data_IF_060626192361
#
_entry.id   IF_060626192361
#
_cell.length_a   1.000
_cell.length_b   1.000
_cell.length_c   1.000
_cell.angle_alpha   90.00
_cell.angle_beta   90.00
_cell.angle_gamma   90.00
#
_symmetry.space_group_name_H-M   'P 1'
#
loop_
_entity.id
_entity.type
_entity.pdbx_description
1 polymer ?
#
# COMPACT_ATOMS: atom_id res chain seq x y z
N UNK A 1 52.36 -51.82 -61.49
CA UNK A 1 53.12 -50.09 -61.87
C UNK A 1 52.46 -49.00 -61.68
N UNK A 2 51.29 -48.98 -62.79
CA UNK A 2 50.44 -47.88 -63.25
C UNK A 2 49.66 -47.35 -62.22
N UNK A 3 48.76 -48.20 -61.66
CA UNK A 3 47.29 -48.35 -60.93
C UNK A 3 47.89 -48.19 -59.69
N UNK A 4 49.19 -48.32 -58.87
CA UNK A 4 50.01 -47.81 -57.47
C UNK A 4 50.19 -46.48 -57.73
N UNK A 5 50.54 -46.20 -59.05
CA UNK A 5 51.25 -44.39 -59.29
C UNK A 5 50.05 -43.82 -59.13
N UNK A 6 48.41 -44.03 -60.10
CA UNK A 6 47.72 -43.76 -59.56
C UNK A 6 46.95 -43.34 -58.50
N UNK A 7 46.75 -44.30 -57.21
CA UNK A 7 47.22 -44.68 -56.08
C UNK A 7 47.75 -43.24 -55.34
N UNK A 8 48.49 -43.31 -55.72
CA UNK A 8 49.62 -42.23 -55.01
C UNK A 8 49.30 -41.10 -55.08
N UNK A 9 49.21 -40.55 -56.46
CA UNK A 9 48.55 -39.04 -56.73
C UNK A 9 47.38 -38.98 -56.16
N UNK A 10 46.31 -39.29 -56.01
CA UNK A 10 44.88 -39.50 -55.49
C UNK A 10 45.67 -38.78 -53.81
N UNK A 11 46.12 -39.98 -53.33
CA UNK A 11 46.00 -39.60 -51.82
C UNK A 11 47.03 -38.47 -51.68
N UNK A 12 47.98 -38.09 -52.83
CA UNK A 12 49.22 -36.86 -52.58
C UNK A 12 47.96 -35.69 -52.70
N UNK A 13 46.74 -35.62 -53.60
CA UNK A 13 45.82 -34.68 -53.63
C UNK A 13 45.04 -34.38 -52.00
N UNK A 14 44.37 -35.91 -51.79
CA UNK A 14 43.78 -35.74 -50.15
C UNK A 14 44.98 -35.09 -49.22
N UNK A 15 45.98 -35.09 -49.47
CA UNK A 15 47.17 -34.73 -48.43
C UNK A 15 47.53 -33.23 -48.38
N UNK A 16 47.18 -32.73 -49.72
CA UNK A 16 46.82 -31.46 -50.38
C UNK A 16 45.78 -30.62 -49.92
N UNK A 17 44.49 -31.17 -50.61
CA UNK A 17 43.47 -30.69 -49.73
C UNK A 17 43.03 -30.48 -48.17
N UNK A 18 43.81 -31.94 -47.39
CA UNK A 18 43.72 -31.20 -46.20
C UNK A 18 44.74 -30.41 -45.27
N UNK A 19 45.96 -30.26 -46.23
CA UNK A 19 46.46 -29.37 -45.87
C UNK A 19 46.25 -27.78 -45.91
N UNK A 20 46.04 -27.58 -46.89
CA UNK A 20 44.96 -26.14 -47.21
C UNK A 20 43.61 -26.39 -46.26
N UNK A 21 43.05 -27.08 -46.12
CA UNK A 21 41.91 -27.28 -45.08
C UNK A 21 42.12 -26.72 -43.55
N UNK A 22 43.58 -27.17 -43.31
CA UNK A 22 44.38 -26.90 -42.18
C UNK A 22 44.96 -25.29 -42.08
N UNK A 23 45.28 -25.21 -43.00
CA UNK A 23 45.94 -23.59 -43.37
C UNK A 23 44.75 -22.81 -42.80
N UNK A 24 43.72 -22.98 -44.05
CA UNK A 24 42.51 -22.16 -43.29
C UNK A 24 41.93 -21.79 -42.54
N UNK A 25 41.63 -23.14 -41.66
CA UNK A 25 41.35 -23.48 -40.38
C UNK A 25 42.19 -22.90 -39.27
N UNK A 26 43.80 -22.49 -39.27
CA UNK A 26 44.40 -22.04 -38.49
C UNK A 26 43.94 -20.59 -38.84
N UNK A 27 44.25 -20.06 -39.81
CA UNK A 27 43.94 -18.54 -40.13
C UNK A 27 42.95 -18.26 -39.37
N UNK A 28 41.79 -18.54 -39.71
CA UNK A 28 40.43 -18.46 -39.12
C UNK A 28 40.38 -18.45 -37.72
N UNK A 29 41.22 -19.84 -36.66
CA UNK A 29 41.12 -19.64 -35.25
C UNK A 29 42.09 -18.35 -35.00
N UNK A 30 43.04 -17.97 -35.91
CA UNK A 30 44.06 -17.16 -35.51
C UNK A 30 42.89 -15.16 -35.79
N UNK A 31 42.49 -15.25 -36.51
CA UNK A 31 41.49 -13.96 -36.54
C UNK A 31 40.40 -14.58 -35.59
N UNK A 32 39.74 -15.27 -35.08
CA UNK A 32 39.00 -15.35 -33.85
C UNK A 32 39.18 -15.43 -32.61
N UNK A 33 40.74 -15.50 -32.45
CA UNK A 33 41.53 -15.52 -31.22
C UNK A 33 41.85 -13.87 -31.16
N UNK A 34 42.30 -13.17 -32.10
CA UNK A 34 42.49 -11.74 -32.29
C UNK A 34 41.29 -10.84 -31.70
N UNK A 35 40.47 -11.01 -32.46
CA UNK A 35 39.32 -10.72 -32.22
C UNK A 35 38.52 -10.69 -31.00
N UNK A 36 39.05 -12.02 -30.17
CA UNK A 36 38.48 -12.43 -28.44
C UNK A 36 39.30 -11.95 -27.57
N UNK A 37 40.51 -11.33 -28.18
CA UNK A 37 41.69 -10.53 -27.62
C UNK A 37 40.91 -8.72 -27.31
N UNK A 38 40.92 -8.73 -28.46
CA UNK A 38 40.66 -7.11 -28.71
C UNK A 38 39.28 -6.83 -27.76
N UNK A 39 38.50 -7.55 -27.47
CA UNK A 39 36.97 -7.22 -27.07
C UNK A 39 36.93 -7.99 -25.40
N UNK A 40 38.09 -8.56 -25.05
CA UNK A 40 38.24 -8.86 -23.65
C UNK A 40 39.53 -7.56 -23.40
N UNK A 41 40.49 -6.83 -23.78
CA UNK A 41 40.86 -5.79 -23.73
C UNK A 41 39.80 -4.64 -23.32
N UNK A 42 38.85 -4.07 -24.14
CA UNK A 42 37.76 -3.58 -24.06
C UNK A 42 36.80 -3.85 -22.79
N UNK A 43 36.28 -4.82 -22.76
CA UNK A 43 35.78 -5.48 -21.48
C UNK A 43 36.25 -5.36 -19.94
N UNK A 44 38.05 -5.43 -20.18
CA UNK A 44 38.67 -5.08 -18.44
C UNK A 44 38.92 -3.74 -18.59
N UNK A 45 38.84 -2.63 -19.75
CA UNK A 45 38.83 -1.45 -19.60
C UNK A 45 37.92 -0.63 -19.05
N UNK A 46 36.50 -0.88 -19.88
CA UNK A 46 35.19 -0.81 -18.84
C UNK A 46 35.22 -0.87 -17.50
N UNK A 47 35.55 -2.57 -17.14
CA UNK A 47 35.02 -2.85 -15.39
C UNK A 47 36.02 -1.86 -14.81
N UNK A 48 37.34 -1.28 -15.03
CA UNK A 48 37.97 -1.03 -14.34
C UNK A 48 37.27 0.55 -14.34
N UNK A 49 37.09 1.15 -15.50
CA UNK A 49 35.73 2.52 -15.41
C UNK A 49 34.93 2.07 -14.31
N UNK A 50 33.94 1.29 -14.12
CA UNK A 50 33.17 0.70 -13.68
C UNK A 50 32.87 0.76 -11.92
N UNK A 51 34.61 0.32 -12.17
CA UNK A 51 34.96 -0.09 -10.41
C UNK A 51 35.32 1.57 -9.91
N UNK A 52 35.93 2.36 -10.73
CA UNK A 52 36.05 3.63 -10.40
C UNK A 52 35.09 4.38 -10.12
N UNK A 53 33.81 4.82 -10.55
CA UNK A 53 32.73 5.45 -10.24
C UNK A 53 32.01 4.55 -9.50
N UNK A 54 32.24 3.48 -9.10
CA UNK A 54 31.46 2.41 -7.47
C UNK A 54 32.41 3.38 -6.57
N UNK A 55 33.24 3.45 -6.41
CA UNK A 55 34.40 3.77 -5.73
C UNK A 55 34.30 5.32 -5.43
N UNK A 56 34.00 5.94 -5.91
CA UNK A 56 33.19 7.45 -5.83
C UNK A 56 32.12 7.77 -5.22
N UNK A 57 30.89 6.86 -5.76
CA UNK A 57 29.78 6.80 -5.75
C UNK A 57 29.61 6.31 -3.96
N UNK A 58 30.55 5.21 -3.62
CA UNK A 58 30.84 5.15 -2.02
C UNK A 58 30.77 5.70 -0.82
N UNK A 59 32.15 6.25 -1.63
CA UNK A 59 32.85 7.69 -0.61
C UNK A 59 31.74 9.15 -0.39
N UNK A 60 30.80 9.08 -1.85
CA UNK A 60 30.02 10.21 -1.39
C UNK A 60 29.28 9.82 -0.47
N UNK A 61 28.46 8.47 -0.71
CA UNK A 61 27.56 7.96 0.56
C UNK A 61 27.71 7.94 1.94
N UNK A 62 29.38 7.66 1.97
CA UNK A 62 29.86 7.61 3.41
C UNK A 62 29.71 9.09 3.74
N UNK A 63 30.49 10.17 3.23
CA UNK A 63 30.41 11.60 3.79
C UNK A 63 29.10 11.57 4.27
N UNK A 64 27.54 11.35 3.35
CA UNK A 64 26.36 11.41 3.62
C UNK A 64 25.74 11.04 4.81
N UNK A 65 26.38 9.67 4.71
CA UNK A 65 25.87 9.10 5.91
C UNK A 65 26.36 9.70 7.11
N UNK A 66 26.98 9.93 7.44
CA UNK A 66 27.85 10.70 8.48
C UNK A 66 27.57 12.03 8.71
N UNK A 67 27.58 13.10 8.02
CA UNK A 67 26.68 14.23 7.78
C UNK A 67 25.06 14.29 8.62
N UNK A 68 24.36 12.60 8.09
CA UNK A 68 23.10 13.05 8.73
C UNK A 68 22.90 11.97 10.13
N UNK A 69 23.92 11.47 10.01
CA UNK A 69 24.46 10.77 11.98
C UNK A 69 24.68 12.57 13.12
N UNK A 70 25.54 13.26 12.53
CA UNK A 70 25.72 14.38 13.11
C UNK A 70 24.20 14.82 13.05
N UNK A 71 23.95 15.31 12.11
CA UNK A 71 22.40 16.05 12.45
C UNK A 71 21.83 15.07 13.86
N UNK A 72 20.95 13.84 13.67
CA UNK A 72 20.64 13.17 14.55
C UNK A 72 21.00 12.95 15.75
N UNK A 73 22.33 13.62 15.63
CA UNK A 73 22.99 13.77 17.23
C UNK A 73 23.04 15.00 17.75
N UNK A 74 21.93 15.96 17.22
CA UNK A 74 21.97 17.10 17.59
C UNK A 74 20.73 17.81 17.76
N UNK A 75 19.98 17.09 16.94
CA UNK A 75 17.92 16.90 17.53
C UNK A 75 17.88 15.99 18.18
N UNK A 76 18.49 15.17 18.93
CA UNK A 76 18.78 14.62 20.15
C UNK A 76 19.04 15.18 21.20
N UNK A 77 20.16 15.74 21.08
CA UNK A 77 20.50 16.75 22.35
C UNK A 77 19.38 17.96 22.74
N UNK A 78 18.72 18.17 21.61
CA UNK A 78 17.48 20.11 21.19
C UNK A 78 16.38 18.95 22.06
N UNK A 79 16.05 17.72 21.32
CA UNK A 79 14.89 17.34 22.33
C UNK A 79 15.44 17.09 24.08
N UNK A 80 16.69 16.48 23.81
CA UNK A 80 17.08 16.11 25.58
C UNK A 80 16.96 17.39 26.70
N UNK A 81 17.50 18.51 25.63
CA UNK A 81 17.42 20.27 26.27
C UNK A 81 15.68 20.65 26.88
N UNK A 82 15.31 20.07 25.38
CA UNK A 82 13.61 20.87 25.61
C UNK A 82 12.58 20.15 26.67
N UNK A 83 12.96 18.41 26.66
CA UNK A 83 12.52 17.85 28.00
C UNK A 83 12.97 17.88 29.45
N UNK A 84 14.22 18.44 29.35
CA UNK A 84 14.72 18.79 31.06
C UNK A 84 14.44 20.26 31.08
N UNK A 85 13.97 21.41 30.08
CA UNK A 85 13.09 22.26 30.63
C UNK A 85 12.02 22.25 31.36
N UNK A 86 12.21 21.91 32.67
CA UNK A 86 10.68 21.57 33.53
C UNK A 86 9.53 22.38 33.40
N UNK A 87 9.98 23.73 32.92
CA UNK A 87 8.54 24.85 33.47
C UNK A 87 7.45 24.20 32.47
N UNK A 88 7.11 23.48 31.69
CA UNK A 88 5.89 23.41 30.86
C UNK A 88 5.37 22.10 31.72
N UNK A 89 5.72 21.17 32.77
CA UNK A 89 5.07 20.04 33.05
C UNK A 89 3.77 21.10 34.12
N UNK A 90 4.53 21.48 35.19
CA UNK A 90 3.20 22.57 35.54
C UNK A 90 2.48 23.41 35.19
N UNK A 91 2.71 24.30 33.95
CA UNK A 91 1.38 24.79 33.16
C UNK A 91 0.90 23.91 32.35
N UNK A 92 1.27 22.84 32.09
CA UNK A 92 0.25 21.79 31.21
C UNK A 92 -0.79 21.28 32.40
N UNK A 93 0.13 21.30 33.81
CA UNK A 93 -1.13 20.39 34.80
C UNK A 93 -1.96 21.38 35.28
N UNK A 94 -1.81 22.63 35.35
CA UNK A 94 -2.58 23.83 35.44
C UNK A 94 -3.72 24.07 34.34
N UNK A 95 -3.14 23.65 33.32
CA UNK A 95 -3.60 24.07 31.71
C UNK A 95 -5.06 22.50 31.95
N UNK A 96 -4.34 21.50 31.95
CA UNK A 96 -5.27 20.19 32.38
C UNK A 96 -6.10 20.56 33.18
N UNK A 97 -6.17 20.74 34.04
CA UNK A 97 -6.74 21.10 35.58
C UNK A 97 -7.62 21.90 35.06
N UNK A 98 -7.62 22.43 34.20
CA UNK A 98 -8.32 24.10 34.00
C UNK A 98 -9.51 23.37 32.95
N UNK A 99 -9.24 22.45 31.73
CA UNK A 99 -9.03 21.99 31.04
C UNK A 99 -10.85 21.21 31.44
N UNK A 100 -10.37 20.27 32.16
CA UNK A 100 -11.22 19.18 32.82
C UNK A 100 -12.07 19.66 33.55
N UNK A 101 -11.99 21.01 34.53
CA UNK A 101 -12.97 21.89 35.24
C UNK A 101 -14.07 22.60 34.20
N UNK A 102 -13.37 23.12 32.77
CA UNK A 102 -14.57 23.72 31.44
C UNK A 102 -15.14 22.50 31.05
N UNK A 103 -14.60 21.51 30.81
CA UNK A 103 -15.42 20.50 30.35
C UNK A 103 -16.52 19.79 31.14
N UNK A 104 -16.26 19.96 32.74
CA UNK A 104 -17.29 19.64 33.58
C UNK A 104 -18.58 20.71 33.40
N UNK A 105 -18.07 21.54 33.39
CA UNK A 105 -19.22 23.30 33.38
C UNK A 105 -19.73 22.78 31.97
N UNK A 106 -19.27 22.93 30.38
CA UNK A 106 -19.25 22.43 29.78
C UNK A 106 -20.47 21.42 29.00
N UNK A 107 -20.35 20.17 30.13
CA UNK A 107 -21.20 19.39 30.31
C UNK A 107 -22.28 19.35 31.04
N UNK A 108 -22.30 20.12 32.23
CA UNK A 108 -23.23 20.14 32.87
C UNK A 108 -24.54 21.63 32.22
N UNK A 109 -23.71 22.42 30.97
CA UNK A 109 -24.49 23.59 30.35
C UNK A 109 -25.24 22.51 29.07
N UNK A 110 -24.74 21.82 28.76
CA UNK A 110 -24.85 21.10 27.80
C UNK A 110 -26.08 19.86 27.57
N UNK A 111 -26.36 19.38 29.14
CA UNK A 111 -27.22 18.74 29.48
C UNK A 111 -28.51 19.43 30.17
N UNK A 112 -28.25 20.85 30.56
CA UNK A 112 -29.36 21.56 31.14
C UNK A 112 -29.77 22.41 29.37
N UNK A 113 -29.15 22.52 28.25
CA UNK A 113 -29.57 22.54 27.36
C UNK A 113 -30.49 21.71 26.42
N UNK A 114 -29.82 19.77 26.94
CA UNK A 114 -30.31 18.84 25.87
C UNK A 114 -31.99 18.84 26.34
N UNK A 115 -31.64 19.12 27.98
CA UNK A 115 -33.24 19.24 28.74
C UNK A 115 -34.35 20.93 27.99
N UNK A 116 -33.95 21.26 27.81
CA UNK A 116 -34.17 22.88 27.41
C UNK A 116 -34.32 22.44 25.53
N UNK A 117 -34.05 21.61 24.83
CA UNK A 117 -33.95 21.00 23.53
C UNK A 117 -34.65 20.45 23.16
N UNK A 118 -35.19 19.13 24.14
CA UNK A 118 -36.05 18.37 24.27
C UNK A 118 -37.44 18.90 24.44
N UNK A 119 -37.68 20.28 25.35
CA UNK A 119 -38.92 20.76 25.27
C UNK A 119 -39.25 21.75 24.42
N UNK A 120 -38.36 22.60 23.37
CA UNK A 120 -38.85 23.02 22.15
C UNK A 120 -38.04 22.62 21.22
N UNK A 121 -39.07 21.87 20.15
CA UNK A 121 -38.87 21.79 18.76
C UNK A 121 -38.14 20.54 18.47
N UNK A 122 -38.46 19.51 18.09
CA UNK A 122 -39.46 18.98 16.70
C UNK A 122 -38.58 19.87 15.45
N UNK A 123 -37.34 20.11 15.33
CA UNK A 123 -37.12 20.25 13.61
C UNK A 123 -35.43 20.56 13.52
N UNK A 124 -34.86 19.92 12.43
CA UNK A 124 -33.93 20.32 12.07
C UNK A 124 -32.33 19.89 12.12
N UNK A 125 -31.57 19.43 11.59
CA UNK A 125 -30.30 19.54 11.58
C UNK A 125 -29.89 20.78 10.78
N UNK A 126 -28.70 21.29 11.66
CA UNK A 126 -27.77 22.59 11.31
C UNK A 126 -26.54 21.70 9.85
N UNK A 127 -26.51 21.83 8.63
CA UNK A 127 -25.47 21.38 7.55
C UNK A 127 -24.32 22.23 7.95
N UNK A 128 -22.98 21.50 8.34
CA UNK A 128 -22.37 21.37 8.26
C UNK A 128 -21.59 21.99 6.87
N UNK A 129 -20.61 23.04 7.12
CA UNK A 129 -19.44 23.22 5.00
C UNK A 129 -18.70 22.36 5.34
N UNK A 130 -18.62 21.55 3.95
CA UNK A 130 -17.58 21.00 3.72
C UNK A 130 -16.37 21.28 2.95
N UNK A 131 -15.39 21.36 4.24
CA UNK A 131 -13.71 21.29 3.75
C UNK A 131 -13.33 19.83 3.89
N UNK A 132 -12.75 19.91 2.47
CA UNK A 132 -11.94 18.35 2.41
C UNK A 132 -10.85 18.14 2.98
N UNK A 133 -11.49 17.03 4.03
CA UNK A 133 -9.91 16.87 5.00
C UNK A 133 -9.91 15.75 4.72
N UNK A 134 -8.77 15.58 4.68
CA UNK A 134 -8.05 13.87 5.02
C UNK A 134 -8.22 13.26 6.25
N UNK A 135 -8.42 12.47 6.46
CA UNK A 135 -8.76 11.29 7.59
C UNK A 135 -7.81 10.82 7.49
N UNK A 136 -6.79 10.15 8.76
CA UNK A 136 -6.19 8.88 8.72
C UNK A 136 -6.63 8.16 10.13
N UNK A 137 -7.46 7.03 10.07
CA UNK A 137 -7.53 6.20 10.77
C UNK A 137 -6.32 4.57 10.77
N UNK A 138 -5.96 4.22 11.94
CA UNK A 138 -5.39 2.87 12.20
C UNK A 138 -6.28 2.36 12.95
N UNK A 139 -6.36 0.68 12.02
CA UNK A 139 -7.07 -0.36 12.75
C UNK A 139 -5.98 -1.57 12.80
N UNK A 140 -5.62 -1.62 14.22
CA UNK A 140 -4.94 -3.24 14.35
C UNK A 140 -6.21 -4.04 14.72
N UNK A 141 -5.56 -5.25 13.59
CA UNK A 141 -6.23 -6.26 14.28
C UNK A 141 -5.82 -7.63 15.29
N UNK A 142 -6.53 -8.38 15.48
CA UNK A 142 -5.98 -9.30 16.96
C UNK A 142 -5.54 -10.33 16.17
N UNK A 143 -4.10 -10.50 17.15
CA UNK A 143 -3.34 -11.77 16.63
C UNK A 143 -4.01 -12.65 16.16
N UNK A 144 -3.88 -13.70 15.45
CA UNK A 144 -4.23 -14.99 14.92
C UNK A 144 -3.16 -15.91 14.77
N UNK A 145 -3.72 -17.22 15.55
CA UNK A 145 -3.02 -18.29 15.61
C UNK A 145 -1.96 -18.86 14.98
N UNK A 146 -2.16 -18.34 13.39
CA UNK A 146 -1.33 -18.44 12.31
C UNK A 146 -0.19 -17.45 12.37
N UNK A 147 -0.16 -16.25 12.88
CA UNK A 147 0.82 -15.20 13.09
C UNK A 147 1.73 -15.73 12.88
N UNK A 148 3.15 -15.18 12.60
CA UNK A 148 4.59 -15.70 12.77
C UNK A 148 4.88 -14.97 14.17
N UNK A 149 5.91 -15.20 14.71
CA UNK A 149 6.46 -14.89 15.87
C UNK A 149 7.13 -13.24 15.15
N UNK A 150 6.21 -11.99 15.56
CA UNK A 150 6.21 -10.81 15.17
C UNK A 150 6.49 -9.79 15.95
N UNK A 151 6.20 -8.64 15.31
CA UNK A 151 5.87 -7.58 15.72
C UNK A 151 4.49 -6.96 16.87
N UNK A 152 4.93 -7.65 18.47
CA UNK A 152 3.63 -7.29 19.22
C UNK A 152 2.92 -5.77 19.10
N UNK A 153 1.98 -5.89 19.22
CA UNK A 153 1.45 -4.66 19.97
C UNK A 153 1.21 -4.65 21.20
N UNK A 154 1.92 -3.64 21.79
CA UNK A 154 2.02 -3.26 23.89
C UNK A 154 0.96 -2.93 23.77
N UNK A 155 0.66 -1.58 23.33
CA UNK A 155 -0.53 -0.77 23.62
C UNK A 155 -1.41 -0.08 22.80
N UNK A 156 -2.40 0.04 22.58
CA UNK A 156 -3.43 0.47 21.66
C UNK A 156 -4.80 1.50 22.09
N UNK A 157 -4.44 2.56 22.30
CA UNK A 157 -5.43 3.64 22.96
C UNK A 157 -5.88 3.93 21.75
N UNK A 158 -7.03 5.12 21.82
CA UNK A 158 -7.75 5.96 20.89
C UNK A 158 -6.61 6.60 19.94
N UNK A 159 -5.94 6.91 20.31
CA UNK A 159 -4.97 8.05 19.42
C UNK A 159 -3.15 7.32 19.45
N UNK A 160 -3.06 6.38 20.18
CA UNK A 160 -1.28 5.87 20.06
C UNK A 160 -1.68 4.79 20.05
N UNK A 161 -0.37 4.15 19.48
CA UNK A 161 -0.07 2.53 18.93
C UNK A 161 1.18 2.50 19.66
N UNK A 162 1.49 1.55 20.27
CA UNK A 162 2.98 0.93 20.44
C UNK A 162 3.20 -0.29 19.95
N UNK A 163 4.97 -0.42 19.49
CA UNK A 163 4.80 -1.70 18.91
C UNK A 163 6.21 -2.19 19.53
N UNK A 164 6.58 -3.56 19.44
CA UNK A 164 7.82 -3.88 20.26
C UNK A 164 8.03 -4.93 18.87
N UNK A 165 9.10 -4.92 18.60
CA UNK A 165 10.03 -5.76 17.87
C UNK A 165 11.29 -5.93 18.69
N UNK A 166 11.25 -7.77 18.63
CA UNK A 166 12.25 -8.22 19.51
C UNK A 166 13.30 -8.42 19.17
N UNK A 167 13.80 -7.90 17.09
CA UNK A 167 14.91 -7.42 16.62
C UNK A 167 15.77 -6.09 16.94
N UNK A 168 14.11 -5.43 17.49
CA UNK A 168 15.36 -4.01 17.67
C UNK A 168 14.82 -3.58 19.10
N UNK A 169 14.70 -4.17 20.20
CA UNK A 169 14.71 -4.57 21.23
C UNK A 169 14.61 -2.99 22.15
N UNK A 170 13.62 -2.59 21.38
CA UNK A 170 13.09 -1.14 21.75
C UNK A 170 11.51 -0.91 21.37
N UNK A 171 10.49 -0.50 21.99
CA UNK A 171 9.17 0.00 21.51
C UNK A 171 9.11 0.84 20.78
N UNK A 172 8.58 1.43 20.09
CA UNK A 172 8.43 2.56 19.12
C UNK A 172 6.71 2.94 19.38
N UNK A 173 6.53 4.37 19.61
CA UNK A 173 5.29 4.72 19.94
C UNK A 173 5.12 5.31 18.59
N UNK A 174 3.78 5.47 18.15
CA UNK A 174 3.02 6.11 16.90
C UNK A 174 1.83 6.43 17.43
N UNK A 175 1.32 8.25 16.81
CA UNK A 175 0.55 8.68 17.30
C UNK A 175 -0.37 9.12 15.95
N UNK A 176 -1.58 8.08 15.72
CA UNK A 176 -2.29 9.15 15.16
C UNK A 176 -4.12 9.81 15.85
N UNK A 177 -4.75 10.13 14.51
CA UNK A 177 -6.18 11.08 14.88
C UNK A 177 -7.13 10.00 15.65
N UNK A 178 -7.14 8.87 14.73
CA UNK A 178 -7.83 7.36 15.62
C UNK A 178 -7.16 6.54 15.38
N UNK A 179 -7.18 5.63 16.18
CA UNK A 179 -6.53 4.57 16.52
C UNK A 179 -7.71 3.20 17.13
N UNK A 180 -8.36 2.20 16.01
CA UNK A 180 -9.06 0.94 16.55
C UNK A 180 -8.41 -0.09 16.80
N UNK A 181 -8.39 -0.59 18.27
CA UNK A 181 -7.81 -1.48 18.62
C UNK A 181 -7.63 -2.78 18.18
N UNK A 182 -7.52 -4.01 18.57
CA UNK A 182 -7.77 -5.28 18.51
C UNK A 182 -9.03 -5.64 19.03
N UNK A 183 -9.57 -5.31 20.34
CA UNK A 183 -10.61 -5.81 20.35
C UNK A 183 -11.78 -5.18 20.10
N UNK A 184 -11.69 -3.91 19.27
CA UNK A 184 -12.70 -3.10 18.92
C UNK A 184 -13.28 -3.69 17.51
N UNK A 185 -15.06 -3.44 17.92
CA UNK A 185 -15.69 -3.65 16.26
C UNK A 185 -15.37 -3.19 15.08
N UNK A 186 -15.85 -3.87 13.84
CA UNK A 186 -16.15 -3.01 12.97
C UNK A 186 -17.13 -1.81 13.06
N UNK A 187 -18.47 -1.81 13.56
CA UNK A 187 -18.75 -1.16 13.83
C UNK A 187 -18.77 -0.06 14.51
N UNK A 188 -17.76 0.05 15.67
CA UNK A 188 -16.76 1.31 15.95
C UNK A 188 -16.18 2.28 15.08
N UNK A 189 -15.44 1.54 14.38
CA UNK A 189 -15.03 2.27 12.80
C UNK A 189 -15.88 2.60 11.82
N UNK A 190 -17.24 1.55 11.81
CA UNK A 190 -18.10 2.39 11.34
C UNK A 190 -18.86 3.65 11.37
N UNK A 191 -18.85 3.95 13.17
CA UNK A 191 -19.62 4.93 13.39
C UNK A 191 -18.45 6.45 13.09
N UNK A 192 -17.22 5.71 12.89
CA UNK A 192 -16.43 7.56 12.42
C UNK A 192 -16.08 7.83 11.07
N UNK A 193 -16.93 6.34 10.34
CA UNK A 193 -16.88 6.22 8.47
C UNK A 193 -18.73 6.62 8.19
N UNK A 194 -19.28 7.01 8.75
CA UNK A 194 -20.53 6.84 8.30
C UNK A 194 -21.04 8.35 8.02
N UNK A 195 -20.23 9.44 8.80
CA UNK A 195 -20.24 10.97 7.88
C UNK A 195 -20.17 10.84 6.50
N UNK A 196 -19.14 10.10 5.80
CA UNK A 196 -18.29 9.95 4.71
C UNK A 196 -19.66 9.49 3.94
N UNK A 197 -20.47 8.30 4.40
CA UNK A 197 -21.69 7.82 4.11
C UNK A 197 -22.57 8.97 3.20
N UNK A 198 -23.08 9.14 4.65
CA UNK A 198 -24.10 10.29 4.39
C UNK A 198 -23.67 11.61 3.55
N UNK A 199 -22.33 12.27 3.64
CA UNK A 199 -21.91 13.07 2.71
C UNK A 199 -21.84 12.51 1.25
N UNK A 200 -21.88 11.18 1.06
CA UNK A 200 -21.81 10.46 -0.23
C UNK A 200 -23.23 10.57 -0.98
N UNK A 201 -24.39 10.25 0.36
CA UNK A 201 -26.34 10.31 -0.23
C UNK A 201 -26.59 11.58 -0.26
N UNK A 202 -25.47 12.31 0.33
CA UNK A 202 -26.15 13.85 -0.17
C UNK A 202 -25.34 14.70 -1.30
N UNK A 203 -25.05 13.85 -2.30
CA UNK A 203 -24.55 14.28 -3.61
C UNK A 203 -22.97 14.77 -3.22
N UNK A 204 -22.30 14.30 -2.13
CA UNK A 204 -21.13 14.49 -2.39
C UNK A 204 -20.17 13.27 -3.03
N UNK A 205 -18.76 13.39 -2.75
CA UNK A 205 -17.74 12.41 -3.44
C UNK A 205 -16.88 12.10 -2.36
N UNK A 206 -16.78 10.48 -1.75
CA UNK A 206 -16.46 10.20 -0.78
C UNK A 206 -15.19 8.71 -0.89
N UNK A 207 -14.58 9.06 -0.10
CA UNK A 207 -13.57 7.81 -1.16
C UNK A 207 -12.69 7.25 0.62
N UNK A 208 -12.65 5.93 0.31
CA UNK A 208 -12.63 4.94 2.05
C UNK A 208 -11.31 3.93 1.42
N UNK A 209 -9.86 4.79 1.38
CA UNK A 209 -8.91 3.53 1.12
C UNK A 209 -8.25 2.46 2.61
N UNK A 210 -8.14 1.10 2.53
CA UNK A 210 -7.61 0.58 3.05
C UNK A 210 -6.43 0.22 2.79
N UNK A 211 -5.27 0.84 3.56
CA UNK A 211 -3.95 0.24 3.16
C UNK A 211 -3.47 -0.45 4.42
N UNK A 212 -1.94 -1.29 3.64
CA UNK A 212 -1.40 -2.29 4.94
C UNK A 212 -0.40 -3.56 4.25
N UNK A 213 0.07 -3.95 4.70
CA UNK A 213 0.78 -5.50 4.30
C UNK A 213 -0.53 -6.68 3.71
N UNK A 214 -0.12 -7.66 3.04
CA UNK A 214 -0.96 -8.62 3.22
C UNK A 214 -0.86 -9.44 4.33
N UNK A 215 -1.89 -10.03 4.74
CA UNK A 215 -2.96 -10.53 6.06
C UNK A 215 -2.79 -9.19 6.95
N UNK A 216 -3.01 -8.08 7.15
CA UNK A 216 -3.32 -7.33 7.71
C UNK A 216 -4.36 -6.79 8.13
N UNK A 217 -5.80 -7.49 6.88
CA UNK A 217 -6.90 -7.22 7.59
C UNK A 217 -7.91 -6.24 6.69
N UNK A 218 -7.10 -5.72 5.67
CA UNK A 218 -7.53 -4.76 4.65
C UNK A 218 -9.15 -5.00 4.07
N UNK A 219 -9.21 -6.41 3.72
CA UNK A 219 -10.18 -6.93 2.48
C UNK A 219 -11.64 -7.33 4.31
N UNK A 220 -11.37 -7.79 5.42
CA UNK A 220 -12.00 -8.34 6.17
C UNK A 220 -12.66 -6.46 6.82
N UNK A 221 -11.68 -5.64 6.58
CA UNK A 221 -12.33 -4.40 7.21
C UNK A 221 -13.00 -3.84 6.29
N UNK A 222 -12.76 -3.89 4.66
CA UNK A 222 -13.47 -3.18 3.56
C UNK A 222 -14.70 -3.41 3.48
N UNK A 223 -14.84 -5.05 3.56
CA UNK A 223 -16.02 -5.96 3.27
C UNK A 223 -17.17 -5.82 4.29
N UNK A 224 -16.94 -5.81 6.12
CA UNK A 224 -17.36 -5.17 7.06
C UNK A 224 -17.90 -3.59 6.65
N UNK A 225 -17.19 -2.55 5.91
CA UNK A 225 -17.47 -1.42 5.81
C UNK A 225 -18.61 -1.16 4.70
N UNK A 226 -18.52 -1.58 3.73
CA UNK A 226 -18.96 -2.07 2.74
C UNK A 226 -20.81 -2.41 2.67
N UNK A 227 -20.97 -3.71 3.69
CA UNK A 227 -21.87 -4.00 4.10
C UNK A 227 -22.60 -2.93 5.06
N UNK A 228 -22.32 -2.17 6.00
CA UNK A 228 -22.83 -1.38 6.60
C UNK A 228 -22.90 -0.28 5.87
N UNK A 229 -22.29 0.39 4.49
CA UNK A 229 -22.74 1.21 4.42
C UNK A 229 -24.23 1.29 3.57
N UNK A 230 -24.63 0.00 2.38
CA UNK A 230 -25.34 -0.34 1.85
C UNK A 230 -26.49 -0.63 2.92
N UNK A 231 -26.68 -1.11 4.02
CA UNK A 231 -27.59 -0.92 4.85
C UNK A 231 -27.80 0.30 5.27
N UNK A 232 -26.85 1.28 5.49
CA UNK A 232 -27.24 2.62 5.75
C UNK A 232 -27.73 3.47 4.52
N UNK A 233 -27.29 3.17 3.93
CA UNK A 233 -28.13 3.90 2.39
C UNK A 233 -29.18 2.84 2.05
N UNK A 234 -29.85 1.96 2.72
CA UNK A 234 -31.08 1.30 2.24
C UNK A 234 -31.85 2.49 3.37
N UNK A 235 -31.32 2.05 4.73
CA UNK A 235 -32.34 2.97 5.87
C UNK A 235 -32.57 4.44 4.92
N UNK A 236 -31.55 5.03 4.31
CA UNK A 236 -31.61 6.83 3.87
C UNK A 236 -32.80 6.90 2.84
N UNK A 237 -32.56 6.04 1.74
CA UNK A 237 -33.49 6.12 0.87
C UNK A 237 -34.71 4.27 0.32
N UNK A 238 -35.26 4.09 2.09
CA UNK A 238 -36.10 3.50 1.89
C UNK A 238 -37.61 3.72 1.61
N UNK A 239 -37.56 4.88 1.47
CA UNK A 239 -38.76 5.74 0.61
C UNK A 239 -38.38 6.43 -0.60
N UNK A 240 -37.53 6.56 -0.86
CA UNK A 240 -36.85 7.16 -2.27
C UNK A 240 -36.70 6.43 -3.24
N UNK A 241 -37.17 7.03 -4.92
CA UNK A 241 -37.17 6.29 -6.17
C UNK A 241 -35.68 6.56 -6.41
N UNK A 242 -34.20 6.31 -6.12
CA UNK A 242 -32.84 5.95 -6.26
C UNK A 242 -32.27 5.10 -7.50
N UNK A 243 -31.83 5.58 -8.51
CA UNK A 243 -30.80 5.00 -9.46
C UNK A 243 -29.50 4.47 -8.74
N UNK A 244 -29.13 3.33 -8.30
CA UNK A 244 -28.07 2.62 -8.01
C UNK A 244 -27.25 2.13 -8.73
N UNK A 245 -26.04 2.18 -9.02
CA UNK A 245 -25.11 1.67 -10.11
C UNK A 245 -24.33 1.26 -9.07
N UNK A 246 -22.89 0.03 -9.44
CA UNK A 246 -21.89 -0.37 -9.09
C UNK A 246 -21.18 -0.95 -9.90
N UNK A 247 -20.12 -0.54 -9.39
CA UNK A 247 -18.68 -0.57 -10.53
C UNK A 247 -17.86 -1.90 -9.58
N UNK A 248 -16.97 -2.73 -9.69
CA UNK A 248 -15.98 -3.48 -9.33
C UNK A 248 -14.92 -3.59 -10.11
N UNK A 249 -13.31 -2.87 -10.23
CA UNK A 249 -12.28 -2.98 -10.69
C UNK A 249 -11.75 -3.74 -10.04
N UNK A 250 -10.40 -4.23 -10.83
CA UNK A 250 -8.98 -4.53 -10.43
C UNK A 250 -7.76 -3.82 -11.10
N UNK A 251 -6.73 -3.09 -10.54
CA UNK A 251 -5.52 -2.72 -10.72
C UNK A 251 -4.83 -3.64 -11.02
N UNK A 252 -4.13 -3.69 -11.95
CA UNK A 252 -3.06 -4.79 -11.25
C UNK A 252 -1.86 -4.78 -12.58
N UNK A 253 -0.84 -4.23 -12.27
CA UNK A 253 0.61 -4.09 -13.56
C UNK A 253 0.10 -3.06 -14.04
N UNK A 254 -0.44 -1.94 -13.71
CA UNK A 254 -1.37 -0.78 -14.82
C UNK A 254 -1.86 -1.01 -15.59
N UNK A 255 -2.92 -2.00 -15.66
CA UNK A 255 -3.89 -2.96 -16.28
C UNK A 255 -5.16 -2.54 -15.63
N UNK A 256 -6.38 -2.54 -15.83
CA UNK A 256 -7.61 -2.10 -15.40
C UNK A 256 -8.31 -3.43 -15.81
N UNK A 257 -9.01 -4.23 -14.64
CA UNK A 257 -9.82 -5.39 -15.14
C UNK A 257 -11.46 -5.04 -14.37
N UNK A 258 -12.58 -5.39 -15.42
CA UNK A 258 -13.57 -5.32 -14.53
C UNK A 258 -13.90 -6.62 -13.88
N UNK A 259 -14.18 -6.69 -13.14
CA UNK A 259 -14.96 -7.84 -11.91
C UNK A 259 -15.63 -8.50 -11.90
N UNK A 260 -16.90 -7.79 -12.60
CA UNK A 260 -18.60 -7.70 -12.90
C UNK A 260 -18.56 -8.81 -13.97
N UNK A 261 -17.75 -8.28 -14.93
CA UNK A 261 -18.20 -9.02 -16.46
C UNK A 261 -16.58 -9.91 -17.03
N UNK A 262 -17.08 -10.82 -17.55
CA UNK A 262 -15.80 -11.13 -18.27
C UNK A 262 -14.75 -10.38 -19.31
N UNK A 263 -15.01 -9.41 -19.43
CA UNK A 263 -14.62 -8.37 -20.79
C UNK A 263 -13.30 -8.12 -20.86
N UNK A 264 -12.64 -8.48 -22.08
CA UNK A 264 -11.17 -8.44 -22.57
C UNK A 264 -10.60 -7.35 -21.81
N UNK A 265 -8.87 -7.58 -21.29
CA UNK A 265 -8.44 -6.70 -20.81
C UNK A 265 -8.25 -5.44 -21.77
N UNK A 266 -8.94 -4.50 -21.67
CA UNK A 266 -8.49 -3.10 -22.56
C UNK A 266 -7.50 -2.09 -22.09
N UNK A 267 -6.49 -1.40 -23.03
CA UNK A 267 -5.74 -0.71 -22.54
C UNK A 267 -6.75 0.98 -22.06
N UNK A 268 -7.46 1.25 -22.87
CA UNK A 268 -7.84 2.33 -22.03
C UNK A 268 -8.84 2.11 -20.88
N UNK A 269 -8.36 2.70 -20.12
CA UNK A 269 -9.18 2.08 -18.56
C UNK A 269 -10.65 3.04 -18.27
N UNK A 270 -10.88 4.21 -19.28
CA UNK A 270 -12.15 5.05 -19.77
C UNK A 270 -13.34 3.94 -20.08
N UNK A 271 -13.01 3.44 -20.85
CA UNK A 271 -13.50 2.36 -21.91
C UNK A 271 -14.04 1.77 -20.81
N UNK A 272 -13.11 0.73 -20.05
CA UNK A 272 -13.56 -0.67 -18.92
C UNK A 272 -14.94 0.45 -17.89
N UNK A 273 -14.57 1.48 -17.23
CA UNK A 273 -14.95 2.62 -16.21
C UNK A 273 -16.73 2.64 -17.03
N UNK A 274 -16.95 3.13 -18.02
CA UNK A 274 -18.07 3.04 -19.06
C UNK A 274 -18.87 1.78 -19.18
N UNK A 275 -18.26 1.22 -19.48
CA UNK A 275 -18.58 -0.36 -19.47
C UNK A 275 -19.19 -1.12 -18.12
N UNK A 276 -18.22 -0.90 -17.67
CA UNK A 276 -18.30 -1.52 -16.04
C UNK A 276 -19.41 -1.35 -15.18
N UNK A 277 -20.17 -0.34 -15.08
CA UNK A 277 -21.30 0.23 -14.59
C UNK A 277 -22.72 -0.89 -14.75
N UNK A 278 -23.18 -0.99 -13.44
CA UNK A 278 -24.39 -2.13 -13.54
C UNK A 278 -25.49 -1.32 -12.72
N UNK A 279 -26.28 -1.19 -13.26
CA UNK A 279 -27.46 -0.67 -12.62
C UNK A 279 -28.46 -1.58 -11.50
N UNK A 280 -28.24 -1.69 -10.45
CA UNK A 280 -28.70 -2.78 -9.66
C UNK A 280 -30.17 -2.50 -9.70
N UNK A 281 -31.14 -1.66 -9.84
CA UNK A 281 -32.76 -1.74 -9.88
C UNK A 281 -33.26 -2.48 -8.52
N UNK A 282 -34.39 -2.93 -8.43
CA UNK A 282 -34.60 -3.45 -7.23
C UNK A 282 -34.56 -4.15 -6.36
N UNK A 283 -34.68 -4.55 -4.95
CA UNK A 283 -33.27 -5.30 -4.24
C UNK A 283 -32.33 -4.94 -4.19
N UNK A 284 -31.73 -3.50 -4.52
CA UNK A 284 -30.07 -3.18 -4.59
C UNK A 284 -29.31 -4.11 -3.58
N UNK A 285 -29.80 -3.33 -2.56
CA UNK A 285 -28.35 -4.42 -1.28
C UNK A 285 -28.05 -5.20 -1.87
N UNK A 286 -28.94 -6.84 -1.74
CA UNK A 286 -28.64 -7.53 -1.82
C UNK A 286 -28.10 -8.14 -3.15
N UNK A 287 -28.69 -7.44 -4.12
CA UNK A 287 -27.79 -7.87 -5.62
C UNK A 287 -26.11 -7.29 -4.74
N UNK A 288 -25.88 -6.11 -4.46
CA UNK A 288 -24.82 -5.09 -4.52
C UNK A 288 -24.00 -6.25 -3.73
N UNK A 289 -24.43 -6.83 -2.30
CA UNK A 289 -23.77 -8.06 -1.55
C UNK A 289 -23.39 -9.35 -2.23
N UNK A 290 -24.47 -9.56 -3.19
CA UNK A 290 -24.00 -10.97 -3.82
C UNK A 290 -23.04 -10.70 -5.14
N UNK A 291 -22.71 -9.55 -5.66
CA UNK A 291 -21.73 -8.98 -6.84
C UNK A 291 -20.48 -8.52 -6.00
N UNK A 292 -20.08 -8.45 -5.31
CA UNK A 292 -19.07 -8.04 -4.30
C UNK A 292 -18.41 -9.33 -4.06
N UNK A 293 -19.41 -9.95 -3.68
CA UNK A 293 -18.80 -11.68 -2.72
C UNK A 293 -18.08 -12.46 -4.24
N UNK A 294 -19.19 -12.13 -4.97
CA UNK A 294 -18.34 -12.95 -6.40
C UNK A 294 -17.09 -12.32 -7.10
N UNK A 295 -16.63 -11.00 -6.84
CA UNK A 295 -15.76 -10.46 -7.52
C UNK A 295 -14.46 -10.42 -6.76
N UNK A 296 -15.10 -10.65 -5.14
CA UNK A 296 -13.81 -11.61 -4.12
C UNK A 296 -13.08 -12.69 -5.00
N UNK A 297 -13.50 -13.48 -5.38
CA UNK A 297 -13.32 -14.55 -5.47
C UNK A 297 -12.53 -14.46 -7.37
N UNK A 298 -12.45 -13.56 -8.22
CA UNK A 298 -12.55 -13.14 -9.49
C UNK A 298 -10.91 -12.62 -9.75
N UNK A 299 -10.62 -11.95 -8.39
CA UNK A 299 -9.30 -11.17 -7.68
C UNK A 299 -8.15 -11.81 -8.36
N UNK A 300 -7.30 -11.58 -8.84
CA UNK A 300 -5.76 -12.00 -9.03
C UNK A 300 -5.46 -11.90 -7.28
N UNK A 301 -5.15 -13.02 -6.68
CA UNK A 301 -4.36 -13.28 -5.43
C UNK A 301 -3.01 -14.13 -5.59
N UNK A 302 -1.74 -14.03 -5.39
CA UNK A 302 -1.24 -14.93 -5.14
C UNK A 302 -1.71 -15.91 -4.42
N UNK A 303 -2.10 -16.78 -4.04
CA UNK A 303 -2.55 -17.75 -3.39
C UNK A 303 -2.65 -17.52 -1.93
N UNK A 304 -3.66 -16.64 -1.44
CA UNK A 304 -3.89 -16.62 -0.13
C UNK A 304 -5.26 -16.59 0.71
N UNK A 305 -5.41 -17.85 0.51
CA UNK A 305 -6.83 -18.50 1.39
C UNK A 305 -7.18 -16.67 2.16
N UNK A 306 -8.04 -16.95 2.18
CA UNK A 306 -8.83 -15.75 3.26
C UNK A 306 -8.91 -15.81 4.26
N UNK A 307 -7.82 -15.94 4.99
CA UNK A 307 -7.53 -16.21 6.74
C UNK A 307 -7.68 -14.55 7.19
#
# INVERSE_FOLDING_TARGET
MKAILKQHEEHKRELEQLNDHWENSARYLEYTKQELEERLYHAEESAILIKEELDEISIQKEIEIQRLKDEIKDLRQEISFLSSSQVNNHRVKELEDALNKAMREQMEFKEKLRIAKEQSEGGNGEVTEVTTTVRVIVKVRPFLDSDPAGPQCLMCNDTEVQIESKKVGSAKCFMFEKVIGPDDSIDELFMDLESNIVHAANGGNSCILAYGQTGSGKTYTMNGVISRSLNKLKQRFDCESVMISLQIIEIYNEQVKNLLTNDPLSRDWKDILNLSEIQLGNNWVSKAQDLIKKSCHKRQTKSTDSN
#
